data_IF_737697414182
#
_entry.id   IF_737697414182
#
_cell.length_a   1.000
_cell.length_b   1.000
_cell.length_c   1.000
_cell.angle_alpha   90.00
_cell.angle_beta   90.00
_cell.angle_gamma   90.00
#
_symmetry.space_group_name_H-M   'P 1'
#
loop_
_entity.id
_entity.type
_entity.pdbx_description
1 polymer ?
#
# COMPACT_ATOMS: atom_id res chain seq x y z
N UNK A 1 -8.00 -0.96 -7.75
CA UNK A 1 -7.43 -2.62 -7.23
C UNK A 1 -7.13 -1.89 -5.43
N UNK A 2 -7.90 -2.26 -4.35
CA UNK A 2 -7.19 -2.10 -3.06
C UNK A 2 -6.11 -3.04 -2.85
N UNK A 3 -4.94 -2.90 -2.01
CA UNK A 3 -3.76 -4.04 -1.64
C UNK A 3 -3.34 -3.44 -0.34
N UNK A 4 -3.87 -4.53 0.50
CA UNK A 4 -3.66 -4.49 1.78
C UNK A 4 -2.25 -5.18 2.37
N UNK A 5 -0.90 -4.83 2.62
CA UNK A 5 0.21 -5.32 2.81
C UNK A 5 0.61 -4.95 4.27
N UNK A 6 0.08 -6.06 5.50
CA UNK A 6 0.75 -5.88 6.73
C UNK A 6 2.15 -7.02 6.81
N UNK A 7 3.22 -6.42 7.09
CA UNK A 7 4.21 -7.17 7.91
C UNK A 7 4.08 -8.03 9.20
N UNK A 8 5.26 -8.34 9.37
CA UNK A 8 5.41 -9.82 10.32
C UNK A 8 6.07 -8.64 11.58
N UNK A 9 7.04 -7.65 11.12
CA UNK A 9 7.42 -6.51 12.10
C UNK A 9 6.62 -5.08 12.36
N UNK A 10 5.23 -5.78 12.24
CA UNK A 10 4.08 -4.65 12.38
C UNK A 10 4.24 -3.45 11.53
N UNK A 11 5.04 -3.19 10.55
CA UNK A 11 5.03 -1.94 9.07
C UNK A 11 4.14 -2.37 8.36
N UNK A 12 3.63 -1.93 7.72
CA UNK A 12 2.06 -2.24 6.85
C UNK A 12 1.79 -0.95 5.99
N UNK A 13 1.44 -0.93 4.62
CA UNK A 13 0.73 0.06 3.90
C UNK A 13 -0.24 -0.78 3.00
N UNK A 14 -1.59 0.48 3.21
CA UNK A 14 -2.48 0.05 2.19
C UNK A 14 -2.54 1.10 0.37
N UNK A 15 -2.74 0.30 -0.24
CA UNK A 15 -2.56 0.89 -1.33
C UNK A 15 -3.70 1.07 -2.19
N UNK A 16 -4.17 1.73 -3.51
CA UNK A 16 -4.95 2.12 -4.25
C UNK A 16 -4.45 1.83 -5.06
N UNK A 17 -4.29 0.28 -6.83
CA UNK A 17 -3.82 0.88 -7.72
C UNK A 17 -4.76 0.87 -8.41
N UNK A 18 -4.11 1.79 -9.70
CA UNK A 18 -5.47 2.22 -10.87
C UNK A 18 -4.78 1.29 -11.93
N UNK A 19 -5.78 0.25 -12.70
CA UNK A 19 -4.85 -0.09 -14.00
C UNK A 19 -5.95 0.79 -15.15
N UNK A 20 -5.40 0.37 -16.60
CA UNK A 20 -5.74 0.54 -17.73
C UNK A 20 -6.00 -0.58 -18.22
N UNK A 21 -7.23 -1.25 -18.74
CA UNK A 21 -6.99 -2.49 -19.71
C UNK A 21 -6.95 -2.12 -21.46
N UNK A 22 -5.93 -3.26 -21.56
CA UNK A 22 -5.45 -2.79 -22.62
C UNK A 22 -5.93 -3.87 -23.41
N UNK A 23 -7.14 -4.38 -24.39
CA UNK A 23 -7.29 -5.68 -24.60
C UNK A 23 -7.06 -7.08 -23.45
N UNK A 24 -5.94 -7.68 -23.89
CA UNK A 24 -5.84 -8.77 -22.56
C UNK A 24 -4.65 -7.96 -21.57
N UNK A 25 -4.29 -7.48 -21.42
CA UNK A 25 -3.09 -6.55 -21.32
C UNK A 25 -3.78 -5.85 -19.92
N UNK A 26 -3.48 -5.56 -18.65
CA UNK A 26 -3.48 -4.41 -17.93
C UNK A 26 -2.05 -4.15 -17.41
N UNK A 27 -2.20 -2.39 -17.64
CA UNK A 27 -1.26 -1.72 -16.94
C UNK A 27 -1.50 -0.93 -16.33
N UNK A 28 -0.83 -0.55 -14.89
CA UNK A 28 -0.56 0.20 -13.95
C UNK A 28 -0.70 1.44 -14.06
N UNK A 29 -1.81 2.06 -14.55
CA UNK A 29 -1.36 3.76 -14.48
C UNK A 29 -1.04 4.98 -13.41
N UNK A 30 -1.53 4.40 -12.21
CA UNK A 30 -0.99 5.18 -10.84
C UNK A 30 -0.90 3.70 -9.44
N UNK A 31 -0.58 4.72 -8.73
CA UNK A 31 -0.56 3.90 -7.52
C UNK A 31 -0.42 5.39 -6.07
N UNK A 32 -1.70 5.01 -5.06
CA UNK A 32 -1.67 5.72 -3.99
C UNK A 32 -1.78 5.35 -2.64
N UNK A 33 -0.84 6.00 -1.87
CA UNK A 33 -0.76 5.37 -0.47
C UNK A 33 -1.60 6.01 0.28
N UNK A 34 -1.92 5.10 1.02
CA UNK A 34 -3.97 4.89 1.76
C UNK A 34 -3.51 5.36 3.04
N UNK A 35 -2.81 5.01 3.61
CA UNK A 35 -2.11 4.91 4.70
C UNK A 35 -1.13 3.63 5.04
N UNK A 36 -0.17 4.54 6.34
CA UNK A 36 1.07 3.73 6.75
C UNK A 36 1.16 3.12 8.08
N UNK A 37 1.80 1.78 8.57
CA UNK A 37 2.08 1.90 10.02
C UNK A 37 3.34 1.68 9.94
N UNK A 38 4.34 2.27 11.00
CA UNK A 38 5.03 2.20 11.47
C UNK A 38 5.33 0.99 12.57
N UNK A 39 6.50 0.79 12.69
CA UNK A 39 6.63 -0.49 12.88
C UNK A 39 7.02 0.17 14.37
N UNK A 40 7.18 -0.48 15.98
CA UNK A 40 7.69 -0.30 17.30
C UNK A 40 8.83 0.12 17.58
N UNK A 41 9.45 1.08 16.80
CA UNK A 41 10.98 1.92 16.92
C UNK A 41 10.54 3.06 16.50
N UNK A 42 9.37 3.94 16.00
CA UNK A 42 8.85 4.99 16.47
C UNK A 42 8.16 5.75 17.28
N UNK A 43 8.64 5.61 18.63
CA UNK A 43 8.13 7.06 19.25
C UNK A 43 6.86 6.58 20.53
N UNK A 44 7.36 6.19 21.63
CA UNK A 44 6.99 6.43 22.73
C UNK A 44 7.00 8.05 22.82
N UNK A 45 5.98 9.42 22.06
CA UNK A 45 6.13 10.66 22.78
C UNK A 45 4.82 10.50 24.05
N UNK A 46 5.13 10.59 24.71
CA UNK A 46 4.63 11.22 26.07
C UNK A 46 3.82 12.88 25.67
#
# INVERSE_FOLDING_TARGET
>A
MYVENRRRDGTGAGFLVWFHRLEQVWQILDTEVVWTIRGKEDGDES
#
